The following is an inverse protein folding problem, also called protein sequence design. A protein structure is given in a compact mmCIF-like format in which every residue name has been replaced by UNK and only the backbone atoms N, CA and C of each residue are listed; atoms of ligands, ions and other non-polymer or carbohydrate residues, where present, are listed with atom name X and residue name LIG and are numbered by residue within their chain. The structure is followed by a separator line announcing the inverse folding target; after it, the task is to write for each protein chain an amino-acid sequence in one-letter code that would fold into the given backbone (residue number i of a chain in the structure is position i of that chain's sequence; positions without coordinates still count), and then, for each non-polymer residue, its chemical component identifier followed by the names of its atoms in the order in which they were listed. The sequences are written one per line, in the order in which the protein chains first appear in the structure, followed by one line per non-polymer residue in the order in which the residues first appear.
data_IF_796505836093
#
_entry.id   IF_796505836093
#
_cell.length_a   1.000
_cell.length_b   1.000
_cell.length_c   1.000
_cell.angle_alpha   90.00
_cell.angle_beta   90.00
_cell.angle_gamma   90.00
#
_symmetry.space_group_name_H-M   'P 1'
#
loop_
_entity.id
_entity.type
_entity.pdbx_description
1 polymer ?
#
# COMPACT_ATOMS: atom_id res chain seq x y z
N UNK A 1 4.28 -14.85 6.58
CA UNK A 1 5.49 -15.06 5.40
C UNK A 1 6.00 -15.77 6.12
N UNK A 2 6.58 -17.18 5.02
CA UNK A 2 7.73 -17.86 5.59
C UNK A 2 9.07 -17.83 6.10
N UNK A 3 9.88 -18.23 6.81
CA UNK A 3 11.23 -18.40 6.91
C UNK A 3 11.73 -18.13 6.09
N UNK A 4 12.00 -18.53 4.64
CA UNK A 4 12.35 -19.28 3.51
C UNK A 4 11.91 -18.08 2.31
N UNK A 5 11.46 -17.40 2.51
CA UNK A 5 10.79 -16.91 1.25
C UNK A 5 11.73 -15.53 0.83
N UNK A 6 13.44 -15.35 1.77
CA UNK A 6 14.19 -14.46 1.00
C UNK A 6 14.01 -13.10 1.18
N UNK A 7 13.02 -12.57 2.23
CA UNK A 7 12.94 -11.25 2.12
C UNK A 7 13.01 -10.99 3.84
N UNK A 8 14.17 -10.01 3.84
CA UNK A 8 14.49 -9.66 5.32
C UNK A 8 14.04 -8.21 5.85
N UNK A 9 13.13 -8.02 5.01
CA UNK A 9 12.86 -6.57 5.56
C UNK A 9 11.20 -7.05 5.99
N UNK A 10 10.77 -8.17 6.24
CA UNK A 10 9.80 -8.20 6.86
C UNK A 10 9.94 -9.47 7.89
N UNK A 11 9.31 -9.50 8.95
CA UNK A 11 9.06 -10.68 10.08
C UNK A 11 8.50 -11.75 9.60
N UNK A 12 8.63 -13.00 10.03
CA UNK A 12 7.43 -14.17 9.72
C UNK A 12 6.55 -13.92 10.96
N UNK A 13 4.86 -14.23 10.26
CA UNK A 13 4.29 -14.41 11.27
C UNK A 13 4.60 -15.06 12.85
N UNK A 14 4.17 -15.00 13.78
CA UNK A 14 4.44 -15.64 14.42
C UNK A 14 3.10 -16.12 15.16
N UNK A 15 3.08 -17.95 15.21
CA UNK A 15 2.06 -18.66 15.37
C UNK A 15 1.28 -18.47 16.57
N UNK A 16 0.00 -17.90 16.85
CA UNK A 16 -0.74 -17.57 17.57
C UNK A 16 -0.84 -15.89 18.52
N UNK A 17 -0.37 -15.33 17.70
CA UNK A 17 -0.19 -14.01 17.30
C UNK A 17 -1.02 -13.77 16.46
N UNK A 18 -1.67 -12.07 16.41
CA UNK A 18 -2.69 -11.26 15.39
C UNK A 18 -0.89 -11.54 14.02
N UNK A 19 -2.06 -11.75 12.93
CA UNK A 19 -1.47 -11.50 11.42
C UNK A 19 -1.80 -10.02 11.22
N UNK A 20 -0.72 -9.03 10.59
CA UNK A 20 -1.03 -8.14 9.90
C UNK A 20 -0.79 -7.26 8.53
N UNK A 21 -0.84 -6.32 8.19
CA UNK A 21 -0.33 -6.16 6.74
C UNK A 21 -0.87 -4.71 6.57
N UNK A 22 -0.73 -3.89 5.13
CA UNK A 22 -1.58 -2.65 4.98
C UNK A 22 -3.38 -2.70 5.20
N UNK A 23 -3.73 -1.49 6.40
CA UNK A 23 -5.08 -1.17 6.69
C UNK A 23 -5.36 0.14 6.72
N UNK A 24 -6.57 0.06 6.57
CA UNK A 24 -7.63 1.75 6.83
C UNK A 24 -8.51 1.53 8.13
N UNK A 25 -8.66 2.18 8.48
CA UNK A 25 -9.43 2.22 9.69
C UNK A 25 -9.54 3.82 10.29
N UNK A 26 -10.89 3.63 11.01
CA UNK A 26 -10.98 5.13 11.37
C UNK A 26 -10.78 5.07 12.82
N UNK A 27 -10.22 6.31 13.26
CA UNK A 27 -10.14 6.56 15.18
C UNK A 27 -11.06 6.47 15.47
N UNK A 28 -11.71 5.90 16.64
CA UNK A 28 -12.72 6.01 17.35
C UNK A 28 -12.60 6.37 18.67
N UNK A 29 -11.19 6.56 19.14
CA UNK A 29 -10.71 7.81 20.51
C UNK A 29 -9.45 7.68 20.19
N UNK A 30 -9.12 9.05 20.60
CA UNK A 30 -7.24 9.78 20.23
C UNK A 30 -6.77 9.82 21.77
N UNK A 31 -5.68 9.66 22.01
CA UNK A 31 -4.63 10.26 22.98
C UNK A 31 -3.71 10.92 22.69
N UNK A 32 -3.32 10.64 20.90
CA UNK A 32 -2.14 11.41 20.73
C UNK A 32 -2.54 12.83 19.77
N UNK A 33 -1.73 13.81 19.74
CA UNK A 33 -1.47 14.95 19.29
C UNK A 33 -2.03 14.90 17.48
N UNK A 34 -1.00 14.29 16.76
CA UNK A 34 -1.40 14.06 15.67
C UNK A 34 -2.79 13.29 15.48
N UNK A 35 -3.20 12.79 15.83
CA UNK A 35 -4.83 11.67 15.26
C UNK A 35 -6.17 12.37 16.24
N UNK A 36 -6.78 12.58 15.60
CA UNK A 36 -7.96 12.53 16.51
C UNK A 36 -9.08 11.53 16.00
N UNK A 37 -10.39 11.54 17.14
CA UNK A 37 -11.67 10.98 16.71
C UNK A 37 -12.50 11.39 15.34
N UNK A 38 -12.48 10.44 14.86
CA UNK A 38 -13.21 10.43 12.88
C UNK A 38 -11.92 10.66 12.09
N UNK A 39 -10.66 10.66 12.04
CA UNK A 39 -9.66 10.84 11.04
C UNK A 39 -9.72 9.43 10.82
N UNK A 40 -9.73 9.39 9.46
CA UNK A 40 -9.21 8.01 8.57
C UNK A 40 -7.39 7.91 8.95
N UNK A 41 -7.67 7.04 8.46
CA UNK A 41 -6.03 6.72 9.12
C UNK A 41 -5.06 5.26 8.11
N UNK A 42 -3.88 5.31 7.92
CA UNK A 42 -3.23 4.14 7.44
C UNK A 42 -1.88 3.39 8.16
N UNK A 43 -1.65 2.20 8.17
CA UNK A 43 -0.56 1.79 8.43
C UNK A 43 -0.11 0.56 7.67
N UNK A 44 0.82 0.55 7.59
CA UNK A 44 1.89 -0.55 6.83
C UNK A 44 1.65 -1.89 7.94
N UNK A 45 1.79 -2.17 8.94
CA UNK A 45 1.45 -3.13 10.00
C UNK A 45 -0.06 -2.87 10.56
N UNK A 46 -0.86 -3.06 9.81
CA UNK A 46 -2.55 -3.13 10.21
C UNK A 46 -2.42 -4.54 11.25
N UNK A 47 -2.87 -4.95 11.94
CA UNK A 47 -3.25 -5.79 12.76
C UNK A 47 -4.56 -5.93 12.59
N UNK A 48 -5.33 -7.07 11.79
CA UNK A 48 -6.62 -8.11 10.91
C UNK A 48 -7.46 -7.74 12.34
N UNK A 49 -7.78 -7.20 12.46
CA UNK A 49 -8.92 -7.16 13.58
C UNK A 49 -9.99 -6.27 13.61
N UNK A 50 -11.48 -6.21 14.18
CA UNK A 50 -11.94 -5.26 13.89
C UNK A 50 -11.76 -3.50 14.74
N UNK A 51 -11.43 -3.88 15.87
CA UNK A 51 -10.53 -3.05 16.48
C UNK A 51 -9.46 -3.34 17.10
N UNK A 52 -8.19 -2.42 17.33
CA UNK A 52 -6.92 -2.41 17.57
C UNK A 52 -6.69 -0.90 18.50
N UNK A 53 -5.86 -0.81 19.54
CA UNK A 53 -4.75 0.08 19.97
C UNK A 53 -3.90 0.22 19.34
N UNK A 54 -3.58 1.30 18.61
CA UNK A 54 -2.38 1.29 18.12
C UNK A 54 -1.25 2.99 18.28
N UNK A 55 -0.05 2.48 17.77
CA UNK A 55 0.46 4.02 18.58
C UNK A 55 0.07 4.57 17.63
N UNK A 56 0.12 6.29 17.82
CA UNK A 56 -0.56 7.27 16.72
C UNK A 56 0.58 7.89 16.44
N UNK A 57 1.86 7.70 16.31
CA UNK A 57 3.26 8.09 16.08
C UNK A 57 3.77 6.84 14.84
N UNK A 58 2.70 6.14 14.57
CA UNK A 58 2.86 4.92 13.25
C UNK A 58 1.77 5.39 12.02
N UNK A 59 0.72 6.10 12.45
CA UNK A 59 -0.40 6.46 11.71
C UNK A 59 -0.03 7.42 10.95
N UNK A 60 -0.91 7.16 9.93
CA UNK A 60 -0.78 8.28 8.35
C UNK A 60 -2.22 8.50 8.39
N UNK A 61 -2.55 9.93 8.89
CA UNK A 61 -3.61 9.94 7.81
C UNK A 61 -4.40 10.72 6.57
N UNK A 62 -5.46 9.85 6.39
CA UNK A 62 -5.52 10.14 5.20
C UNK A 62 -6.85 11.08 4.68
N UNK A 63 -6.42 11.67 3.34
CA UNK A 63 -7.40 12.60 3.01
C UNK A 63 -8.38 12.43 2.12
N UNK A 64 -10.03 12.27 2.48
CA UNK A 64 -11.09 11.21 1.25
C UNK A 64 -10.87 11.53 0.05
N UNK A 65 -10.95 12.77 -0.35
CA UNK A 65 -11.15 14.10 -1.01
C UNK A 65 -9.99 13.56 -2.60
N UNK A 66 -9.34 12.57 -2.18
CA UNK A 66 -7.93 12.74 -2.90
C UNK A 66 -8.91 11.12 -3.67
N UNK A 67 -9.54 10.58 -3.62
CA UNK A 67 -9.74 9.33 -4.09
C UNK A 67 -11.54 9.15 -4.20
N UNK A 68 -12.07 10.76 -3.98
CA UNK A 68 -13.73 10.79 -3.57
C UNK A 68 -14.47 10.65 -2.77
N UNK A 69 -13.84 9.65 -1.87
CA UNK A 69 -14.77 9.45 -0.56
C UNK A 69 -14.38 7.61 -0.67
N UNK A 70 -13.82 7.26 -1.84
CA UNK A 70 -13.83 5.53 -2.25
C UNK A 70 -12.00 5.53 -0.78
N UNK A 71 -12.03 5.48 0.25
CA UNK A 71 -10.83 5.09 1.01
C UNK A 71 -9.78 3.86 0.82
N UNK A 72 -10.39 2.33 -0.09
CA UNK A 72 -10.20 1.45 -0.76
C UNK A 72 -9.15 1.45 -1.56
N UNK A 73 -9.18 2.77 -2.61
CA UNK A 73 -8.27 2.60 -3.52
C UNK A 73 -6.93 3.36 -2.78
N UNK A 74 -6.93 3.71 -1.12
CA UNK A 74 -5.39 3.72 -0.46
C UNK A 74 -4.96 2.48 -0.67
N UNK A 75 -5.76 1.27 -0.32
CA UNK A 75 -5.16 0.38 -0.28
C UNK A 75 -4.68 -0.42 -1.68
N UNK A 76 -4.80 0.26 -2.42
CA UNK A 76 -4.61 -0.61 -3.99
C UNK A 76 -3.91 0.69 -4.98
N UNK A 77 -4.61 1.45 -5.86
CA UNK A 77 -4.01 2.10 -6.95
C UNK A 77 -3.12 4.00 -6.41
N UNK A 78 -4.18 4.17 -5.36
CA UNK A 78 -3.45 5.57 -4.78
C UNK A 78 -2.49 4.93 -3.33
N UNK A 79 -2.27 3.53 -2.93
CA UNK A 79 -1.68 2.89 -2.30
C UNK A 79 0.09 2.70 -2.46
N UNK A 80 0.57 1.39 -1.88
CA UNK A 80 1.61 1.16 -2.07
C UNK A 80 1.85 0.23 -3.54
N UNK A 81 0.95 -0.35 -4.02
CA UNK A 81 0.85 -1.33 -4.91
C UNK A 81 0.95 -0.37 -6.10
N UNK A 82 0.36 0.80 -6.34
CA UNK A 82 0.39 1.91 -7.78
C UNK A 82 1.63 2.30 -7.21
N UNK A 83 1.92 2.31 -6.06
CA UNK A 83 3.53 3.22 -6.42
C UNK A 83 4.43 2.18 -6.71
N UNK A 84 4.53 0.99 -6.47
CA UNK A 84 5.45 -0.01 -7.29
C UNK A 84 5.11 -0.12 -8.73
N UNK A 85 4.03 -0.29 -8.88
CA UNK A 85 3.99 -0.17 -10.86
C UNK A 85 4.31 1.11 -11.34
N UNK A 86 4.57 2.17 -10.69
CA UNK A 86 4.30 3.50 -10.86
C UNK A 86 6.34 3.53 -10.92
N UNK A 87 6.80 3.62 -9.60
CA UNK A 87 8.25 3.41 -9.69
C UNK A 87 9.14 1.93 -10.69
N UNK A 88 8.22 0.87 -10.45
CA UNK A 88 8.63 -0.45 -11.59
C UNK A 88 9.08 0.30 -12.67
N UNK A 89 7.80 0.70 -13.29
CA UNK A 89 7.87 1.27 -14.58
C UNK A 89 8.66 2.62 -14.78
N UNK A 90 8.73 3.42 -14.76
CA UNK A 90 9.07 4.51 -14.46
C UNK A 90 10.41 4.72 -14.43
N UNK A 91 11.14 4.53 -12.90
CA UNK A 91 12.48 4.37 -12.58
C UNK A 91 13.21 3.32 -12.68
N UNK A 92 12.97 2.07 -12.98
CA UNK A 92 13.32 0.58 -13.11
C UNK A 92 13.50 0.07 -13.90
N UNK A 93 11.97 0.48 -14.86
CA UNK A 93 11.59 -0.84 -16.16
C UNK A 93 12.25 0.22 -16.91
N UNK A 94 13.11 0.97 -17.50
CA UNK A 94 14.12 2.00 -18.08
C UNK A 94 12.84 2.02 -20.01
N UNK A 95 11.82 1.85 -19.46
CA UNK A 95 10.70 2.12 -20.68
C UNK A 95 10.93 3.55 -21.40
N UNK A 96 11.28 3.63 -22.64
CA UNK A 96 11.36 4.88 -23.38
C UNK A 96 10.55 5.27 -24.52
N UNK A 97 10.45 6.41 -23.70
CA UNK A 97 8.98 6.90 -25.09
C UNK A 97 9.58 7.09 -26.17
N UNK A 98 9.10 6.78 -27.27
CA UNK A 98 9.23 6.66 -29.26
C UNK A 98 10.38 5.59 -29.00
N UNK A 99 10.49 4.84 -28.22
CA UNK A 99 12.03 3.46 -28.63
C UNK A 99 10.61 2.61 -29.38
N UNK A 100 10.49 2.19 -30.00
CA UNK A 100 9.09 0.94 -30.69
C UNK A 100 9.78 0.09 -29.75
N UNK A 101 8.84 0.09 -28.52
CA UNK A 101 9.60 -1.73 -27.60
C UNK A 101 8.15 -2.05 -26.84
N UNK A 102 8.12 -3.20 -26.54
CA UNK A 102 7.37 -4.18 -25.76
C UNK A 102 7.64 -4.53 -24.64
N UNK A 103 6.70 -4.02 -23.71
CA UNK A 103 6.79 -4.00 -22.19
C UNK A 103 5.66 -5.47 -22.28
N UNK A 104 6.30 -6.66 -21.62
CA UNK A 104 5.32 -7.75 -21.07
C UNK A 104 5.29 -8.03 -19.39
N UNK A 105 4.19 -7.47 -19.11
CA UNK A 105 3.57 -7.55 -17.60
C UNK A 105 3.40 -9.25 -16.98
N UNK A 106 4.36 -9.87 -16.21
CA UNK A 106 3.29 -11.12 -15.79
C UNK A 106 2.25 -10.69 -14.65
N UNK A 107 1.57 -11.74 -13.95
CA UNK A 107 0.65 -11.40 -13.30
C UNK A 107 -0.23 -10.15 -12.87
N UNK A 108 -0.93 -9.72 -15.07
CA UNK A 108 -1.19 -8.59 -15.22
C UNK A 108 -2.67 -8.79 -14.39
N UNK A 109 -3.21 -9.36 -14.33
CA UNK A 109 -4.94 -9.00 -13.73
C UNK A 109 -4.66 -8.68 -12.55
N UNK A 110 -3.28 -8.91 -11.33
CA UNK A 110 -2.97 -8.38 -10.43
C UNK A 110 -3.25 -6.96 -9.87
N UNK A 111 -2.87 -6.50 -8.54
CA UNK A 111 -3.23 -5.03 -8.40
C UNK A 111 -2.03 -4.14 -8.75
N UNK A 112 -1.60 -4.90 -8.99
CA UNK A 112 0.42 -3.72 -9.56
C UNK A 112 0.41 -4.38 -10.88
N UNK A 113 0.14 -5.51 -11.12
CA UNK A 113 0.30 -5.60 -12.64
C UNK A 113 -0.77 -4.88 -13.59
N UNK A 114 -1.90 -4.85 -13.28
CA UNK A 114 -2.98 -4.28 -13.77
C UNK A 114 -2.28 -2.38 -14.19
N UNK A 115 -2.28 -2.15 -13.07
CA UNK A 115 -1.66 -0.76 -12.61
C UNK A 115 -0.26 -0.44 -14.06
N UNK A 116 0.47 -1.45 -13.67
CA UNK A 116 1.69 -1.57 -14.42
C UNK A 116 1.22 -1.36 -16.32
N UNK A 117 0.88 -2.10 -16.70
CA UNK A 117 0.53 -1.98 -18.06
C UNK A 117 -0.29 -0.76 -18.71
N UNK A 118 -1.02 0.19 -17.39
CA UNK A 118 -1.54 1.35 -17.76
C UNK A 118 -0.60 2.47 -17.49
N UNK A 119 0.88 2.52 -16.85
CA UNK A 119 2.10 3.41 -16.29
C UNK A 119 2.49 4.12 -17.61
N UNK A 120 2.20 5.17 -18.13
CA UNK A 120 3.29 6.05 -19.25
C UNK A 120 4.79 5.92 -18.62
N UNK A 121 5.42 5.32 -19.38
CA UNK A 121 7.07 5.06 -19.80
C UNK A 121 7.72 6.71 -19.01
N UNK A 122 8.78 6.72 -18.82
CA UNK A 122 9.43 8.30 -17.93
C UNK A 122 9.52 9.04 -19.57
N UNK A 123 9.38 10.38 -19.47
CA UNK A 123 9.81 11.12 -20.65
C UNK A 123 11.53 11.35 -20.75
#
# INVERSE_FOLDING_TARGET
MNEDTGSDYLLPWQLSEVADGGGIGVVEESKHDNVAKGDFVTSFNWPWQTAAILDGSLLQKLVPQLVNGRLSYFLGAAGITGLTALLGVREKGHVAVGANQTMVVSGAAGACGSLAGQVKASV
#
